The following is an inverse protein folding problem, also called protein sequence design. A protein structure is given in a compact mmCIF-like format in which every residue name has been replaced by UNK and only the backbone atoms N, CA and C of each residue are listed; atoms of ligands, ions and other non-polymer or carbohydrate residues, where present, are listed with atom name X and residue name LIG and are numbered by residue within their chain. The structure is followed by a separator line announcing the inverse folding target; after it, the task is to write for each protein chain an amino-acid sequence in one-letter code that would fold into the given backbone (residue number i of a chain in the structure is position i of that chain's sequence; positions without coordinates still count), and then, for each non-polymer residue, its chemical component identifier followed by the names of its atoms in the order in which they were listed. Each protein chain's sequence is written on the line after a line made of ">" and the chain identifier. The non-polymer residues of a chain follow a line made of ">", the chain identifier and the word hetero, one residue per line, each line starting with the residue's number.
data_IF_061111279956
#
_entry.id   IF_061111279956
#
_cell.length_a   1.000
_cell.length_b   1.000
_cell.length_c   1.000
_cell.angle_alpha   90.00
_cell.angle_beta   90.00
_cell.angle_gamma   90.00
#
_symmetry.space_group_name_H-M   'P 1'
#
loop_
_entity.id
_entity.type
_entity.pdbx_description
1 polymer ?
#
# COMPACT_ATOMS: atom_id res chain seq x y z
N UNK A 1 22.32 -0.30 50.03
CA UNK A 1 22.97 -0.63 48.99
C UNK A 1 22.07 -1.32 47.79
N UNK A 2 21.32 -0.61 46.64
CA UNK A 2 21.83 0.07 45.63
C UNK A 2 20.66 -0.44 44.27
N UNK A 3 19.92 0.01 44.17
CA UNK A 3 18.74 -0.74 43.49
C UNK A 3 19.13 -0.86 41.83
N UNK A 4 19.00 -1.89 41.64
CA UNK A 4 18.98 -2.77 40.44
C UNK A 4 18.04 -1.30 39.04
N UNK A 5 18.97 -0.96 39.08
CA UNK A 5 18.41 -0.05 37.53
C UNK A 5 18.64 -1.17 35.76
N UNK A 6 17.32 -2.01 36.04
CA UNK A 6 17.23 -2.20 34.67
C UNK A 6 17.02 -1.56 33.72
N UNK A 7 18.01 -0.97 32.79
CA UNK A 7 18.10 0.09 31.74
C UNK A 7 17.26 -0.92 30.77
N UNK A 8 15.68 -0.39 31.02
CA UNK A 8 15.13 -0.33 29.42
C UNK A 8 15.52 -0.02 28.06
N UNK A 9 15.40 -0.90 27.29
CA UNK A 9 16.11 -0.45 26.33
C UNK A 9 15.13 0.72 25.55
N UNK A 10 16.16 2.49 25.33
CA UNK A 10 15.28 3.58 24.82
C UNK A 10 14.70 3.27 23.35
N UNK A 11 13.67 3.39 23.53
CA UNK A 11 12.80 3.24 22.33
C UNK A 11 13.37 4.53 21.04
N UNK A 12 14.22 3.71 20.27
CA UNK A 12 14.48 4.70 19.28
C UNK A 12 13.69 5.03 18.46
N UNK A 13 13.22 6.03 18.08
CA UNK A 13 12.51 6.89 17.14
C UNK A 13 13.48 7.57 15.80
N UNK A 14 12.71 7.09 14.90
CA UNK A 14 13.13 7.67 13.99
C UNK A 14 11.84 8.53 13.03
N UNK A 15 12.71 9.83 12.53
CA UNK A 15 11.85 10.33 11.71
C UNK A 15 12.33 10.54 10.23
N UNK A 16 11.17 10.70 9.66
CA UNK A 16 11.21 10.96 7.88
C UNK A 16 10.91 12.19 7.69
N UNK A 17 11.90 13.13 6.92
CA UNK A 17 11.18 14.19 6.64
C UNK A 17 10.70 14.17 4.78
N UNK A 18 10.50 15.05 4.72
CA UNK A 18 9.93 15.41 2.59
C UNK A 18 9.75 14.31 2.07
N UNK A 19 8.72 13.82 2.72
CA UNK A 19 7.48 12.67 2.78
C UNK A 19 6.71 12.87 1.84
N UNK A 20 6.41 12.47 0.65
CA UNK A 20 5.46 12.85 -0.51
C UNK A 20 3.87 12.25 0.03
N UNK A 21 2.79 12.57 0.41
CA UNK A 21 1.55 12.22 0.85
C UNK A 21 1.10 11.60 -0.20
N UNK A 22 0.98 10.07 -0.18
CA UNK A 22 0.09 9.34 -1.44
C UNK A 22 -1.79 9.31 -1.36
N UNK A 23 -1.84 10.20 -0.92
CA UNK A 23 -3.60 10.17 -0.51
C UNK A 23 -4.38 11.14 -1.72
N UNK A 24 -4.14 12.82 -2.02
CA UNK A 24 -4.89 12.86 -3.22
C UNK A 24 -3.81 13.43 -4.41
N UNK A 25 -4.10 14.46 -5.54
CA UNK A 25 -3.39 14.59 -6.40
C UNK A 25 -3.05 15.73 -6.09
N UNK A 26 -3.36 16.64 -4.65
CA UNK A 26 -2.07 17.22 -4.72
C UNK A 26 -0.66 16.93 -4.29
N UNK A 27 -0.47 15.81 -3.71
CA UNK A 27 0.74 15.39 -3.29
C UNK A 27 1.85 16.21 -2.65
N UNK A 28 1.41 17.22 -1.73
CA UNK A 28 2.55 17.46 -0.58
C UNK A 28 3.22 16.50 -0.50
N UNK A 29 4.81 17.30 -0.30
CA UNK A 29 6.04 16.63 -0.41
C UNK A 29 6.13 17.20 1.08
N UNK A 30 5.70 17.58 1.96
CA UNK A 30 6.53 18.26 3.18
C UNK A 30 6.31 17.63 4.71
N UNK A 31 5.65 16.11 4.59
CA UNK A 31 4.99 15.68 5.61
C UNK A 31 6.41 15.09 6.19
N UNK A 32 6.12 15.36 7.68
CA UNK A 32 7.27 14.50 8.75
C UNK A 32 6.74 13.40 9.47
N UNK A 33 7.08 12.16 9.32
CA UNK A 33 6.42 10.77 9.60
C UNK A 33 7.50 10.23 10.77
N UNK A 34 6.91 10.04 11.67
CA UNK A 34 7.57 9.57 13.08
C UNK A 34 7.09 7.82 13.36
N UNK A 35 8.41 7.36 13.29
CA UNK A 35 8.57 5.91 13.71
C UNK A 35 9.06 5.32 14.69
N UNK A 36 8.12 4.50 15.40
CA UNK A 36 8.72 4.30 17.02
C UNK A 36 8.50 2.34 16.52
N UNK A 37 9.69 1.87 16.50
CA UNK A 37 9.66 0.28 17.33
C UNK A 37 8.66 -0.40 15.47
N UNK A 38 9.05 0.33 14.78
CA UNK A 38 8.59 -0.19 12.92
C UNK A 38 6.81 0.50 13.04
N UNK A 39 6.62 1.24 14.09
CA UNK A 39 5.21 1.91 13.90
C UNK A 39 5.03 3.27 13.83
N UNK A 40 3.79 3.93 12.97
CA UNK A 40 3.88 5.13 12.63
C UNK A 40 3.47 5.29 13.71
N UNK A 41 3.80 6.77 14.32
CA UNK A 41 3.16 7.43 15.71
C UNK A 41 2.80 8.55 15.65
N UNK A 42 3.50 9.77 14.86
CA UNK A 42 2.81 10.68 14.43
C UNK A 42 2.78 10.67 12.95
N UNK A 43 2.45 11.62 12.56
CA UNK A 43 2.51 12.35 11.16
C UNK A 43 1.98 13.77 11.17
N UNK A 44 3.11 14.76 10.91
CA UNK A 44 3.18 16.54 10.83
C UNK A 44 2.80 16.96 9.32
N UNK A 45 2.35 18.21 9.10
CA UNK A 45 1.96 18.75 7.89
C UNK A 45 0.94 18.05 7.42
N UNK A 46 0.55 16.55 7.04
CA UNK A 46 -0.69 16.45 6.54
C UNK A 46 -2.28 17.28 6.96
N UNK A 47 -2.93 17.35 6.05
CA UNK A 47 -4.31 17.35 6.37
C UNK A 47 -4.92 16.00 7.26
N UNK A 48 -6.35 16.06 7.22
CA UNK A 48 -6.88 14.96 8.07
C UNK A 48 -6.95 13.86 7.38
N UNK A 49 -7.23 13.96 6.12
CA UNK A 49 -7.04 12.67 5.19
C UNK A 49 -5.92 11.94 5.16
N UNK A 50 -4.63 13.16 4.80
CA UNK A 50 -3.08 12.38 4.40
C UNK A 50 -2.73 11.73 6.25
N UNK A 51 -3.26 12.42 6.85
CA UNK A 51 -2.88 12.00 8.26
C UNK A 51 -3.31 10.34 8.69
N UNK A 52 -4.51 10.62 8.33
CA UNK A 52 -4.94 9.35 7.85
C UNK A 52 -4.85 7.90 7.42
N UNK A 53 -4.35 8.29 6.41
CA UNK A 53 -3.90 7.31 5.40
C UNK A 53 -2.60 6.61 6.21
N UNK A 54 -1.79 7.50 6.56
CA UNK A 54 -0.75 6.74 7.37
C UNK A 54 -0.64 6.24 8.61
N UNK A 55 -1.88 6.74 9.34
CA UNK A 55 -2.42 6.10 10.64
C UNK A 55 -2.46 4.52 10.82
N UNK A 56 -3.49 4.76 9.62
CA UNK A 56 -4.21 3.60 9.60
C UNK A 56 -3.82 2.14 8.52
N UNK A 57 -1.85 2.85 7.87
CA UNK A 57 -1.65 2.03 6.83
C UNK A 57 -1.60 0.51 7.52
N UNK A 58 -1.63 -0.07 8.70
CA UNK A 58 -1.12 -1.67 8.93
C UNK A 58 -2.76 -1.79 9.48
N UNK A 59 -3.97 -0.96 9.29
CA UNK A 59 -5.30 -1.66 9.49
C UNK A 59 -5.47 -2.35 8.41
N UNK A 60 -6.12 -3.99 8.77
CA UNK A 60 -6.85 -4.50 8.19
C UNK A 60 -6.76 -4.93 6.99
N UNK A 61 -4.98 -4.94 6.94
CA UNK A 61 -4.45 -6.13 6.00
C UNK A 61 -4.94 -6.71 4.66
N UNK A 62 -5.30 -6.88 3.59
CA UNK A 62 -5.83 -8.22 3.14
C UNK A 62 -4.75 -9.04 3.09
N UNK A 63 -5.59 -9.95 3.04
CA UNK A 63 -4.79 -11.45 2.90
C UNK A 63 -4.94 -12.52 1.80
N UNK A 64 -4.08 -13.12 1.34
CA UNK A 64 -4.02 -14.16 0.26
C UNK A 64 -5.25 -14.60 0.41
N UNK A 65 -6.47 -15.04 -0.25
CA UNK A 65 -7.78 -15.82 -0.53
C UNK A 65 -8.24 -16.22 -1.42
N UNK A 66 -8.36 -17.62 -1.99
CA UNK A 66 -9.22 -17.82 -3.17
C UNK A 66 -10.62 -18.35 -2.76
N UNK A 67 -11.73 -17.58 -3.46
CA UNK A 67 -13.22 -18.16 -3.08
C UNK A 67 -13.49 -17.71 -1.91
N UNK A 68 -12.84 -16.95 -1.09
CA UNK A 68 -12.68 -16.57 0.89
C UNK A 68 -11.82 -17.75 1.47
N UNK A 69 -11.36 -18.45 0.61
CA UNK A 69 -10.37 -19.27 1.79
C UNK A 69 -9.18 -19.07 1.35
N UNK A 70 -8.21 -19.11 2.73
CA UNK A 70 -7.26 -18.90 2.72
C UNK A 70 -6.05 -19.32 1.99
N UNK A 71 -5.26 -18.69 1.08
CA UNK A 71 -3.87 -19.15 0.20
C UNK A 71 -2.66 -18.70 0.42
N UNK A 72 -2.03 -18.84 -0.69
CA UNK A 72 -0.77 -18.48 -0.48
C UNK A 72 -0.82 -17.55 -1.76
N UNK A 73 0.62 -16.08 -1.56
CA UNK A 73 0.35 -15.52 -2.56
C UNK A 73 0.85 -16.03 -3.84
N UNK A 74 1.66 -17.26 -4.21
CA UNK A 74 1.74 -17.85 -5.22
C UNK A 74 0.40 -18.44 -5.97
N UNK A 75 -0.17 -18.86 -4.92
CA UNK A 75 -1.91 -19.84 -5.21
C UNK A 75 -2.70 -19.22 -5.80
N UNK A 76 -2.98 -17.43 -5.28
CA UNK A 76 -3.40 -16.33 -5.90
C UNK A 76 -2.93 -16.04 -7.12
N UNK A 77 -2.05 -15.75 -7.27
CA UNK A 77 -1.05 -15.36 -8.48
C UNK A 77 -1.53 -16.46 -9.95
N UNK A 78 -1.87 -17.88 -9.83
CA UNK A 78 -1.59 -18.55 -10.02
C UNK A 78 -3.25 -19.07 -10.65
N UNK A 79 -3.99 -18.88 -9.93
CA UNK A 79 -6.02 -18.68 -9.89
C UNK A 79 -5.71 -17.55 -10.84
N UNK A 80 -5.35 -16.32 -10.37
CA UNK A 80 -5.61 -15.03 -11.22
C UNK A 80 -5.04 -14.84 -12.53
N UNK A 81 -3.90 -15.42 -12.91
CA UNK A 81 -3.43 -16.15 -13.91
C UNK A 81 -4.37 -16.90 -15.29
N UNK A 82 -5.09 -17.87 -14.28
CA UNK A 82 -5.67 -18.43 -15.76
C UNK A 82 -6.94 -18.18 -15.30
N UNK A 83 -7.59 -17.41 -14.92
CA UNK A 83 -8.83 -16.59 -14.68
C UNK A 83 -8.43 -15.64 -16.18
N UNK A 84 -7.43 -15.05 -16.14
CA UNK A 84 -7.14 -13.78 -16.78
C UNK A 84 -7.34 -14.93 -18.43
N UNK A 85 -6.18 -15.80 -18.50
CA UNK A 85 -6.09 -16.44 -19.32
C UNK A 85 -7.08 -17.00 -20.44
N UNK A 86 -8.27 -17.58 -19.49
CA UNK A 86 -9.52 -17.93 -20.19
C UNK A 86 -10.26 -17.01 -20.27
N UNK A 87 -10.12 -15.62 -20.37
CA UNK A 87 -11.40 -14.28 -20.63
C UNK A 87 -11.41 -13.91 -21.64
N UNK A 88 -12.63 -13.39 -22.50
CA UNK A 88 -12.81 -13.25 -23.65
C UNK A 88 -12.79 -11.78 -23.59
N UNK A 89 -13.00 -11.42 -22.95
CA UNK A 89 -13.18 -9.44 -22.51
C UNK A 89 -12.42 -9.18 -21.18
N UNK A 90 -11.47 -9.09 -20.96
CA UNK A 90 -10.80 -8.63 -19.58
C UNK A 90 -10.86 -7.50 -19.44
N UNK A 91 -11.00 -6.73 -18.32
CA UNK A 91 -11.20 -5.85 -17.70
C UNK A 91 -10.25 -5.53 -16.71
N UNK A 92 -8.42 -4.47 -16.77
CA UNK A 92 -7.93 -4.12 -15.69
C UNK A 92 -8.48 -2.82 -15.55
N UNK A 93 -8.80 -2.35 -14.15
CA UNK A 93 -9.83 -0.94 -13.62
C UNK A 93 -9.27 -1.00 -12.21
N UNK A 94 -9.01 0.51 -11.78
CA UNK A 94 -8.22 1.11 -10.91
C UNK A 94 -7.10 1.69 -10.99
N UNK A 95 -6.20 1.19 -9.82
CA UNK A 95 -4.53 1.31 -10.26
C UNK A 95 -4.29 3.21 -9.68
N UNK A 96 -5.36 4.25 -8.85
CA UNK A 96 -5.33 5.37 -8.86
C UNK A 96 -4.16 5.47 -7.55
N UNK A 97 -4.32 4.66 -6.56
CA UNK A 97 -3.75 4.30 -5.62
C UNK A 97 -2.18 3.64 -5.73
N UNK A 98 -1.67 3.37 -6.47
CA UNK A 98 -0.41 2.59 -6.72
C UNK A 98 0.67 3.85 -7.25
N UNK A 99 1.81 2.81 -7.38
CA UNK A 99 3.19 3.23 -8.27
C UNK A 99 3.02 3.27 -9.42
N UNK A 100 3.87 3.81 -10.29
CA UNK A 100 3.59 4.62 -11.54
C UNK A 100 4.96 3.08 -12.36
N UNK A 101 5.68 2.40 -11.21
CA UNK A 101 5.84 0.87 -11.89
C UNK A 101 4.99 -0.14 -12.14
N UNK A 102 3.94 -0.16 -10.88
CA UNK A 102 2.92 -1.15 -11.20
C UNK A 102 2.06 -1.06 -11.87
N UNK A 103 1.36 0.50 -12.78
CA UNK A 103 0.79 0.94 -13.74
C UNK A 103 1.20 0.93 -14.77
N UNK A 104 2.88 0.41 -15.39
CA UNK A 104 3.41 0.15 -16.16
C UNK A 104 3.35 -1.17 -16.61
N UNK A 105 3.23 -2.01 -14.97
CA UNK A 105 3.31 -3.58 -15.71
C UNK A 105 1.78 -3.82 -15.97
N UNK A 106 0.77 -3.41 -15.35
CA UNK A 106 -0.60 -3.40 -15.74
C UNK A 106 -0.98 -3.01 -17.18
N UNK A 107 -0.62 -2.22 -17.70
CA UNK A 107 -0.27 -2.07 -18.89
C UNK A 107 0.50 -3.23 -20.13
N UNK A 108 1.83 -3.57 -19.61
CA UNK A 108 2.12 -4.78 -20.56
C UNK A 108 1.34 -5.60 -20.43
N UNK A 109 0.86 -6.52 -19.21
CA UNK A 109 -0.21 -7.09 -18.68
C UNK A 109 -1.66 -7.05 -19.74
N UNK A 110 -1.98 -5.91 -20.16
CA UNK A 110 -3.50 -5.41 -20.81
C UNK A 110 -3.32 -5.81 -22.30
N UNK A 111 -1.81 -4.68 -22.69
CA UNK A 111 -1.53 -5.48 -23.81
C UNK A 111 -1.44 -7.18 -24.53
N UNK A 112 -1.15 -7.61 -23.12
CA UNK A 112 -0.42 -9.37 -23.09
C UNK A 112 -1.79 -9.71 -23.45
N UNK A 113 -2.32 -9.46 -22.54
CA UNK A 113 -3.89 -10.89 -22.63
C UNK A 113 -5.02 -10.16 -23.60
N UNK A 114 -5.03 -8.64 -23.84
CA UNK A 114 -5.79 -8.24 -25.04
C UNK A 114 -7.07 -7.62 -23.84
N UNK A 115 -6.90 -7.22 -22.87
CA UNK A 115 -7.75 -6.70 -21.70
C UNK A 115 -7.73 -5.00 -21.94
N UNK A 116 -8.69 -4.24 -22.26
CA UNK A 116 -8.68 -3.15 -21.86
C UNK A 116 -8.28 -2.70 -20.38
N UNK A 117 -8.40 -1.66 -19.76
CA UNK A 117 -7.70 -1.09 -19.14
C UNK A 117 -8.20 0.33 -18.58
N UNK A 118 -8.53 1.11 -17.65
CA UNK A 118 -9.32 1.87 -16.86
C UNK A 118 -8.80 2.56 -15.80
N UNK A 119 -9.35 3.61 -15.12
CA UNK A 119 -9.34 3.96 -13.95
C UNK A 119 -10.01 4.56 -13.55
N UNK A 120 -9.77 5.48 -11.54
CA UNK A 120 -11.19 6.20 -11.05
C UNK A 120 -11.84 7.21 -11.59
N UNK A 121 -10.40 7.97 -12.07
CA UNK A 121 -11.25 8.86 -12.59
C UNK A 121 -12.31 8.93 -13.89
N UNK A 122 -12.51 7.95 -14.43
CA UNK A 122 -13.42 7.75 -15.61
C UNK A 122 -14.99 7.75 -14.84
N UNK A 123 -14.91 7.79 -13.77
CA UNK A 123 -16.60 7.59 -13.27
C UNK A 123 -17.05 8.49 -12.25
#
# INVERSE_FOLDING_TARGET
>A
MSENVTVQAAKQLKIFTDVVCPFCGTACDDLEIHVEEGRIKTVKNACALGKATYMHYQSDLATPRIHGQPATIEQCIDAAAAILAAAKYPLIYGLDSTELSAQKKAIQLAELIGANIDHTSSV
#
